data_IF_926533299157
#
_entry.id   IF_926533299157
#
_cell.length_a   1.000
_cell.length_b   1.000
_cell.length_c   1.000
_cell.angle_alpha   90.00
_cell.angle_beta   90.00
_cell.angle_gamma   90.00
#
_symmetry.space_group_name_H-M   'P 1'
#
loop_
_entity.id
_entity.type
_entity.pdbx_description
1 polymer ?
#
# COMPACT_ATOMS: atom_id res chain seq x y z
N UNK A 1 -6.10 58.90 29.43
CA UNK A 1 -7.22 59.13 28.67
C UNK A 1 -6.92 57.74 27.59
N UNK A 2 -7.46 56.93 26.94
CA UNK A 2 -7.35 55.83 26.15
C UNK A 2 -8.11 55.83 25.30
N UNK A 3 -7.27 54.76 24.12
CA UNK A 3 -7.75 54.71 22.54
C UNK A 3 -7.19 55.17 21.28
N UNK A 4 -6.91 54.24 20.19
CA UNK A 4 -6.89 52.97 19.87
C UNK A 4 -6.56 53.04 18.93
N UNK A 5 -5.48 52.23 18.10
CA UNK A 5 -4.95 52.37 16.90
C UNK A 5 -5.93 51.35 16.16
N UNK A 6 -6.54 51.40 15.10
CA UNK A 6 -7.30 50.79 14.33
C UNK A 6 -6.45 50.08 12.90
N UNK A 7 -5.82 48.78 13.26
CA UNK A 7 -5.83 48.01 11.80
C UNK A 7 -6.69 47.96 10.92
N UNK A 8 -6.56 48.44 9.84
CA UNK A 8 -7.33 47.37 8.45
C UNK A 8 -6.06 46.75 7.71
N UNK A 9 -6.49 45.49 7.53
CA UNK A 9 -5.85 44.92 6.83
C UNK A 9 -6.67 44.85 5.71
N UNK A 10 -6.09 45.05 4.49
CA UNK A 10 -6.85 44.65 2.97
C UNK A 10 -5.89 43.15 2.32
N UNK A 11 -6.11 42.41 2.24
CA UNK A 11 -5.53 41.27 1.31
C UNK A 11 -5.96 41.73 0.43
N UNK A 12 -5.44 42.37 -0.73
CA UNK A 12 -6.20 42.59 -2.22
C UNK A 12 -6.25 41.00 -2.76
N UNK A 13 -7.71 40.02 -3.02
CA UNK A 13 -8.05 38.61 -3.46
C UNK A 13 -8.13 38.90 -5.14
N UNK A 14 -6.73 38.21 -5.48
CA UNK A 14 -6.47 38.39 -7.05
C UNK A 14 -7.90 37.04 -7.20
N UNK A 15 -9.04 37.46 -8.00
CA UNK A 15 -9.87 36.08 -8.63
C UNK A 15 -9.46 35.52 -9.17
N UNK A 16 -9.50 34.07 -9.53
CA UNK A 16 -9.05 33.12 -10.80
C UNK A 16 -10.20 32.90 -10.90
N UNK A 17 -10.56 31.84 -12.61
CA UNK A 17 -11.33 31.96 -13.35
C UNK A 17 -12.12 30.76 -12.58
N UNK A 18 -11.36 29.85 -11.39
CA UNK A 18 -12.28 29.05 -10.96
C UNK A 18 -13.30 29.27 -10.01
N UNK A 19 -13.00 30.55 -9.02
CA UNK A 19 -14.07 31.35 -8.17
C UNK A 19 -15.17 32.40 -9.25
N UNK A 20 -15.21 31.90 -10.24
CA UNK A 20 -16.17 32.11 -11.15
C UNK A 20 -17.61 31.39 -11.58
N UNK A 21 -16.58 30.24 -11.39
CA UNK A 21 -17.89 28.83 -11.88
C UNK A 21 -18.30 28.28 -10.64
N UNK A 22 -18.05 28.71 -9.07
CA UNK A 22 -18.57 28.03 -7.71
C UNK A 22 -19.89 29.19 -8.19
N UNK A 23 -19.76 30.65 -7.98
CA UNK A 23 -20.69 31.39 -7.86
C UNK A 23 -21.88 30.83 -9.13
N UNK A 24 -21.63 30.92 -10.29
CA UNK A 24 -23.01 30.12 -11.37
C UNK A 24 -23.25 28.86 -10.96
N UNK A 25 -22.48 27.71 -9.98
CA UNK A 25 -23.22 26.82 -9.70
C UNK A 25 -24.18 26.95 -8.37
N UNK A 26 -24.26 27.66 -7.82
CA UNK A 26 -24.87 28.55 -6.57
C UNK A 26 -26.44 29.14 -6.76
N UNK A 27 -26.15 29.59 -8.18
CA UNK A 27 -27.87 30.10 -8.82
C UNK A 27 -28.54 29.44 -9.54
N UNK A 28 -28.15 28.19 -9.54
CA UNK A 28 -28.96 26.92 -10.18
C UNK A 28 -29.49 25.72 -9.16
N UNK A 29 -29.47 26.10 -8.07
CA UNK A 29 -29.99 25.19 -6.83
C UNK A 29 -31.20 25.67 -6.05
N UNK A 30 -31.98 26.60 -6.86
CA UNK A 30 -32.68 27.23 -5.71
C UNK A 30 -34.14 27.30 -6.47
N UNK A 31 -34.93 26.53 -6.63
CA UNK A 31 -36.29 26.00 -6.86
C UNK A 31 -37.10 25.22 -6.61
N UNK A 32 -38.10 25.21 -5.57
CA UNK A 32 -38.93 24.35 -5.89
C UNK A 32 -39.67 22.80 -5.46
N UNK A 33 -40.29 22.88 -3.98
CA UNK A 33 -40.23 21.42 -3.77
C UNK A 33 -41.28 20.53 -4.09
N UNK A 34 -41.64 19.58 -3.47
CA UNK A 34 -42.50 18.12 -3.68
C UNK A 34 -42.16 17.11 -2.38
N UNK A 35 -42.42 16.54 -1.35
CA UNK A 35 -43.13 15.05 -1.14
C UNK A 35 -42.41 13.81 -0.72
N UNK A 36 -41.96 13.72 0.24
CA UNK A 36 -42.37 12.32 0.52
C UNK A 36 -41.56 11.24 0.42
N UNK A 37 -40.89 10.59 1.91
CA UNK A 37 -40.69 9.35 1.88
C UNK A 37 -39.97 8.20 1.04
N UNK A 38 -38.52 8.06 1.54
CA UNK A 38 -37.88 6.85 1.59
C UNK A 38 -36.36 6.84 2.27
N UNK A 39 -36.52 6.98 3.18
CA UNK A 39 -35.03 6.21 4.29
C UNK A 39 -35.08 5.00 4.31
N UNK A 40 -34.61 4.51 3.22
CA UNK A 40 -34.49 3.05 3.75
C UNK A 40 -33.50 2.34 2.01
N UNK A 41 -31.77 2.81 2.03
CA UNK A 41 -31.18 2.19 1.10
C UNK A 41 -30.06 2.73 1.27
N UNK A 42 -29.50 3.01 2.68
CA UNK A 42 -28.05 2.59 2.71
C UNK A 42 -27.74 1.24 3.54
N UNK A 43 -26.71 0.38 2.78
CA UNK A 43 -26.05 -0.74 3.51
C UNK A 43 -26.95 -1.90 2.73
N UNK A 44 -26.05 -2.27 1.52
CA UNK A 44 -25.54 -3.78 1.10
C UNK A 44 -24.88 -3.49 -0.22
N UNK A 45 -23.98 -3.58 -0.29
CA UNK A 45 -22.87 -3.96 -1.34
C UNK A 45 -21.86 -4.28 -1.11
N UNK A 46 -20.88 -4.26 -0.04
CA UNK A 46 -19.69 -4.82 0.23
C UNK A 46 -19.95 -6.26 0.04
N UNK A 47 -20.71 -6.63 -0.61
CA UNK A 47 -20.44 -8.04 -0.63
C UNK A 47 -19.45 -8.48 -1.05
N UNK A 48 -18.50 -9.63 -0.29
CA UNK A 48 -17.06 -10.12 -0.35
C UNK A 48 -17.17 -10.57 -1.68
N UNK A 49 -15.53 -10.02 -2.34
CA UNK A 49 -15.20 -10.27 -3.66
C UNK A 49 -14.56 -11.39 -3.32
N UNK A 50 -14.34 -12.25 -2.08
CA UNK A 50 -13.24 -13.15 -1.36
C UNK A 50 -13.39 -14.28 -2.12
N UNK A 51 -14.60 -14.43 -2.79
CA UNK A 51 -14.84 -16.16 -3.64
C UNK A 51 -15.21 -16.25 -5.28
N UNK A 52 -14.00 -15.14 -5.86
CA UNK A 52 -13.57 -15.45 -7.06
C UNK A 52 -12.67 -16.05 -7.25
N UNK A 53 -12.14 -17.01 -6.65
CA UNK A 53 -11.09 -17.83 -6.38
C UNK A 53 -10.74 -18.91 -7.46
N UNK A 54 -11.56 -19.65 -7.74
CA UNK A 54 -11.84 -20.82 -8.71
C UNK A 54 -11.34 -20.54 -9.84
N UNK A 55 -10.84 -19.65 -10.28
CA UNK A 55 -10.26 -19.55 -11.77
C UNK A 55 -9.45 -20.78 -11.75
N UNK A 56 -9.47 -21.88 -12.18
CA UNK A 56 -8.73 -23.22 -12.80
C UNK A 56 -7.21 -22.31 -13.06
N UNK A 57 -6.70 -21.24 -12.77
CA UNK A 57 -5.24 -21.01 -12.99
C UNK A 57 -4.52 -21.13 -11.99
N UNK A 58 -3.15 -21.48 -12.00
CA UNK A 58 -2.29 -22.20 -11.39
C UNK A 58 -1.77 -20.97 -10.58
N UNK A 59 -1.79 -19.99 -9.37
CA UNK A 59 -1.70 -18.91 -8.88
C UNK A 59 -0.57 -19.14 -8.54
N UNK A 60 0.43 -18.52 -9.36
CA UNK A 60 2.07 -18.29 -8.76
C UNK A 60 2.05 -16.84 -7.70
N UNK A 61 3.07 -17.08 -6.87
CA UNK A 61 3.73 -16.07 -6.25
C UNK A 61 4.38 -15.30 -7.21
N UNK A 62 4.78 -14.09 -6.45
CA UNK A 62 5.55 -13.29 -7.27
C UNK A 62 7.16 -13.55 -7.16
N UNK A 63 7.26 -14.48 -6.46
CA UNK A 63 8.84 -15.39 -6.44
C UNK A 63 9.15 -16.51 -7.62
N UNK A 64 7.72 -17.30 -8.00
CA UNK A 64 7.57 -18.13 -8.96
C UNK A 64 7.77 -17.82 -10.02
N UNK A 65 7.11 -16.45 -10.53
CA UNK A 65 6.71 -15.77 -11.99
C UNK A 65 8.64 -15.52 -11.82
N UNK A 66 8.79 -14.64 -11.27
CA UNK A 66 10.24 -14.27 -11.58
C UNK A 66 10.84 -15.38 -11.60
N UNK A 67 11.39 -16.59 -11.03
CA UNK A 67 11.95 -17.46 -11.41
C UNK A 67 11.34 -17.97 -13.04
N UNK A 68 10.49 -18.53 -12.82
CA UNK A 68 9.95 -18.85 -14.63
C UNK A 68 10.71 -18.00 -15.43
N UNK A 69 10.80 -16.19 -15.20
CA UNK A 69 11.21 -15.63 -16.16
C UNK A 69 12.79 -15.87 -16.70
N UNK A 70 13.49 -16.80 -15.54
CA UNK A 70 15.15 -16.87 -15.61
C UNK A 70 15.48 -18.99 -15.94
N UNK A 71 14.14 -19.57 -16.35
CA UNK A 71 14.07 -21.02 -16.38
C UNK A 71 14.46 -21.14 -18.25
N UNK A 72 15.09 -21.93 -18.64
CA UNK A 72 14.93 -22.64 -19.91
C UNK A 72 13.98 -23.55 -20.38
N UNK A 73 13.46 -23.58 -21.31
CA UNK A 73 12.27 -24.50 -21.24
C UNK A 73 12.90 -26.22 -21.72
N UNK A 74 14.12 -25.82 -22.59
CA UNK A 74 14.78 -27.57 -22.47
C UNK A 74 15.24 -27.94 -21.39
N UNK A 75 16.37 -26.85 -20.63
CA UNK A 75 17.54 -27.49 -19.79
C UNK A 75 17.01 -27.11 -18.14
N UNK A 76 15.76 -27.14 -17.86
CA UNK A 76 15.06 -27.23 -16.45
C UNK A 76 15.74 -26.43 -15.50
N UNK A 77 16.70 -25.55 -15.56
CA UNK A 77 17.61 -24.72 -14.55
C UNK A 77 17.55 -23.24 -15.19
N UNK A 78 17.81 -22.53 -13.86
CA UNK A 78 17.82 -20.90 -14.53
C UNK A 78 19.33 -20.64 -15.29
N UNK A 79 19.40 -20.15 -16.19
CA UNK A 79 20.49 -19.56 -16.92
C UNK A 79 21.47 -18.47 -16.00
N UNK A 80 21.15 -17.67 -14.82
CA UNK A 80 22.22 -16.74 -14.38
C UNK A 80 21.69 -16.86 -13.05
N UNK A 81 21.26 -17.79 -12.23
CA UNK A 81 21.29 -17.72 -11.10
C UNK A 81 23.00 -16.92 -9.62
N UNK A 82 22.58 -15.55 -9.22
CA UNK A 82 23.46 -14.84 -8.91
C UNK A 82 23.13 -14.23 -7.70
N UNK A 83 23.85 -13.28 -7.01
CA UNK A 83 23.85 -13.26 -5.64
C UNK A 83 22.16 -12.30 -5.72
N UNK A 84 22.27 -11.49 -6.51
CA UNK A 84 20.91 -10.26 -7.20
C UNK A 84 19.78 -11.16 -7.49
N UNK A 85 19.80 -12.00 -8.03
CA UNK A 85 18.30 -13.05 -7.60
C UNK A 85 18.17 -13.37 -6.49
N UNK A 86 19.23 -14.05 -6.11
CA UNK A 86 18.57 -14.34 -4.42
C UNK A 86 18.54 -13.42 -3.71
N UNK A 87 18.83 -11.89 -3.83
CA UNK A 87 18.41 -11.05 -2.72
C UNK A 87 17.27 -10.50 -3.62
N UNK A 88 16.80 -10.15 -4.97
CA UNK A 88 15.75 -10.19 -5.55
C UNK A 88 14.60 -10.87 -5.51
N UNK A 89 14.34 -12.35 -4.97
CA UNK A 89 13.43 -13.21 -4.59
C UNK A 89 12.64 -12.84 -3.26
N UNK A 90 13.69 -12.35 -1.91
CA UNK A 90 13.37 -12.10 -0.97
C UNK A 90 12.66 -11.02 -0.85
N UNK A 91 13.06 -9.86 -1.43
CA UNK A 91 12.50 -8.49 -2.01
C UNK A 91 10.99 -8.84 -2.56
N UNK A 92 10.96 -9.78 -3.57
CA UNK A 92 9.83 -11.03 -3.97
C UNK A 92 8.24 -10.98 -2.85
N UNK A 93 9.24 -11.53 -1.68
CA UNK A 93 8.43 -11.95 -0.39
C UNK A 93 7.95 -10.94 0.13
N UNK A 94 8.63 -9.88 0.60
CA UNK A 94 8.28 -8.94 0.91
C UNK A 94 7.09 -8.08 0.31
N UNK A 95 7.32 -7.94 -1.01
CA UNK A 95 6.27 -7.30 -2.03
C UNK A 95 4.99 -7.95 -1.94
N UNK A 96 5.08 -9.23 -2.14
CA UNK A 96 4.03 -10.09 -2.11
C UNK A 96 3.15 -10.59 -0.55
N UNK A 97 3.56 -10.08 0.51
CA UNK A 97 3.18 -10.14 1.80
C UNK A 97 2.79 -8.98 1.68
N UNK A 98 3.27 -7.79 1.32
CA UNK A 98 2.71 -6.47 1.64
C UNK A 98 1.31 -6.16 0.54
N UNK A 99 1.42 -6.60 -0.72
CA UNK A 99 0.34 -6.75 -1.79
C UNK A 99 -1.00 -7.73 -1.05
N UNK A 100 -0.75 -8.51 -0.15
CA UNK A 100 -1.48 -9.87 0.54
C UNK A 100 -1.76 -8.83 2.24
N UNK A 101 -1.85 -7.38 2.21
CA UNK A 101 -2.03 -6.69 3.42
C UNK A 101 -1.32 -7.23 4.47
N UNK A 102 -0.42 -8.31 4.69
CA UNK A 102 0.54 -8.57 5.77
C UNK A 102 1.41 -8.24 6.67
N UNK A 103 1.88 -6.99 5.88
CA UNK A 103 3.30 -6.24 5.82
C UNK A 103 2.81 -4.42 5.55
N UNK A 104 3.27 -3.74 6.07
CA UNK A 104 3.75 -2.19 5.95
C UNK A 104 4.92 -1.60 6.40
N UNK A 105 5.03 -0.63 5.21
CA UNK A 105 6.25 0.29 5.92
C UNK A 105 6.06 1.05 6.90
N UNK A 106 6.82 1.50 8.10
CA UNK A 106 6.42 3.16 8.77
C UNK A 106 6.43 4.12 8.25
N UNK A 107 5.24 4.54 9.01
CA UNK A 107 4.70 5.59 7.85
C UNK A 107 6.27 7.17 7.87
N UNK A 108 5.94 7.51 6.57
CA UNK A 108 6.92 8.55 6.13
C UNK A 108 6.24 9.81 7.17
N UNK A 109 7.50 10.46 7.82
CA UNK A 109 7.43 11.48 8.31
C UNK A 109 7.15 12.73 7.16
N UNK A 110 7.65 13.82 7.85
CA UNK A 110 7.49 14.91 6.77
C UNK A 110 8.80 14.81 6.01
N UNK A 111 9.87 14.20 6.41
CA UNK A 111 11.11 14.18 5.41
C UNK A 111 11.03 12.56 4.78
N UNK A 112 10.87 12.90 3.62
CA UNK A 112 11.09 11.64 2.31
C UNK A 112 12.14 10.56 3.04
N UNK A 113 11.74 9.25 3.50
CA UNK A 113 12.79 8.31 3.50
C UNK A 113 13.02 7.63 2.08
N UNK A 114 14.25 6.86 1.95
CA UNK A 114 14.45 5.60 1.23
C UNK A 114 13.94 4.63 1.45
N UNK A 115 13.12 3.63 0.52
CA UNK A 115 12.34 2.66 0.84
C UNK A 115 12.79 1.74 1.29
N UNK A 116 14.57 1.55 1.58
CA UNK A 116 15.50 0.12 2.20
C UNK A 116 15.57 0.63 3.08
N UNK A 117 15.65 2.09 3.98
CA UNK A 117 15.73 2.19 5.23
C UNK A 117 14.47 2.48 6.20
N UNK A 118 13.29 2.03 5.31
CA UNK A 118 12.22 2.12 6.67
C UNK A 118 11.87 0.76 6.47
N UNK A 119 11.69 0.72 8.33
CA UNK A 119 10.94 -0.43 8.72
C UNK A 119 9.99 -0.94 8.47
N UNK A 120 10.08 -2.52 8.04
CA UNK A 120 8.88 -3.42 7.90
C UNK A 120 7.85 -3.43 9.11
N UNK A 121 7.07 -3.44 9.07
CA UNK A 121 6.28 -3.53 10.29
C UNK A 121 4.45 -4.84 10.00
N UNK A 122 4.76 -5.38 10.86
CA UNK A 122 3.50 -6.94 10.77
C UNK A 122 2.21 -6.03 11.00
N UNK A 123 1.13 -5.92 9.68
CA UNK A 123 0.04 -5.72 9.80
C UNK A 123 -0.72 -6.93 10.74
N UNK A 124 -1.10 -7.97 9.63
CA UNK A 124 -1.74 -9.19 9.67
C UNK A 124 -0.60 -10.22 9.82
N UNK A 125 -1.41 -11.41 10.63
CA UNK A 125 -0.41 -12.21 10.47
C UNK A 125 -1.49 -13.10 10.35
N UNK A 126 -2.39 -13.52 9.27
CA UNK A 126 -3.63 -14.52 9.08
C UNK A 126 -2.39 -15.40 8.30
N UNK A 127 -2.63 -16.29 7.99
CA UNK A 127 -1.78 -17.22 6.82
C UNK A 127 -1.69 -16.39 5.52
N UNK A 128 -0.97 -17.21 4.42
CA UNK A 128 -0.66 -16.88 3.06
C UNK A 128 -1.22 -17.92 2.48
N UNK A 129 -1.15 -18.78 2.95
CA UNK A 129 -0.98 -20.61 2.38
C UNK A 129 0.21 -20.79 1.26
N UNK A 130 1.12 -19.71 1.61
CA UNK A 130 2.50 -20.39 1.01
C UNK A 130 3.63 -20.42 2.55
N UNK A 131 4.21 -21.83 2.45
CA UNK A 131 4.91 -21.79 3.51
C UNK A 131 6.25 -20.92 3.57
N UNK A 132 6.74 -20.31 2.77
CA UNK A 132 7.53 -19.62 2.48
C UNK A 132 7.71 -18.17 2.95
N UNK A 133 6.35 -17.57 2.31
CA UNK A 133 6.04 -16.28 3.14
C UNK A 133 5.04 -16.37 4.46
N UNK A 134 4.63 -17.61 4.92
CA UNK A 134 4.31 -18.14 6.25
C UNK A 134 5.23 -17.85 7.21
N UNK A 135 6.19 -18.01 6.87
CA UNK A 135 7.81 -18.49 7.91
C UNK A 135 8.11 -16.96 7.90
N UNK A 136 8.37 -16.54 6.50
CA UNK A 136 9.11 -14.73 6.82
C UNK A 136 7.88 -14.23 7.42
N UNK A 137 7.08 -14.55 7.70
CA UNK A 137 5.97 -13.13 8.17
C UNK A 137 6.04 -13.83 9.60
N UNK A 138 6.12 -15.11 9.90
CA UNK A 138 6.55 -15.31 11.24
C UNK A 138 7.55 -14.43 11.90
N UNK A 139 8.64 -14.92 11.15
CA UNK A 139 9.99 -14.07 11.72
C UNK A 139 9.67 -12.50 12.10
N UNK A 140 9.19 -11.61 10.86
CA UNK A 140 8.67 -10.53 10.84
C UNK A 140 7.64 -10.36 12.54
N UNK A 141 6.92 -10.63 12.71
CA UNK A 141 6.00 -10.38 13.55
C UNK A 141 6.93 -11.03 15.00
N UNK A 142 7.93 -11.69 15.24
CA UNK A 142 8.72 -11.90 15.93
C UNK A 142 9.96 -11.19 16.14
N UNK A 143 10.02 -10.37 15.54
CA UNK A 143 11.48 -9.69 15.77
C UNK A 143 11.07 -8.18 16.08
N UNK A 144 11.85 -7.97 17.28
CA UNK A 144 11.37 -6.65 18.12
C UNK A 144 12.81 -5.91 18.29
N UNK A 145 13.40 -4.87 18.25
CA UNK A 145 12.47 -3.65 17.70
C UNK A 145 12.47 -4.46 15.91
N UNK A 146 11.23 -3.88 15.44
CA UNK A 146 11.15 -3.85 13.70
C UNK A 146 12.46 -3.40 13.20
N UNK A 147 13.15 -4.42 11.90
CA UNK A 147 13.95 -4.30 11.16
C UNK A 147 13.35 -3.60 9.78
N UNK A 148 14.51 -3.22 9.06
CA UNK A 148 14.19 -2.17 7.70
C UNK A 148 14.34 -3.04 6.58
N UNK A 149 14.10 -3.00 5.49
CA UNK A 149 13.75 -3.22 4.45
C UNK A 149 14.78 -3.70 3.91
N UNK A 150 16.14 -3.26 4.00
CA UNK A 150 17.39 -3.60 3.59
C UNK A 150 17.85 -5.16 4.79
N UNK A 151 17.80 -5.03 5.68
CA UNK A 151 18.52 -5.60 6.92
C UNK A 151 17.10 -7.43 6.19
N UNK A 152 15.91 -6.91 6.09
CA UNK A 152 15.23 -8.37 6.16
C UNK A 152 15.59 -8.78 5.03
N UNK A 153 15.74 -8.35 3.76
CA UNK A 153 16.83 -8.59 2.55
C UNK A 153 17.90 -9.65 2.86
N UNK A 154 18.50 -9.13 3.57
CA UNK A 154 19.54 -9.74 4.09
C UNK A 154 19.70 -10.86 5.09
N UNK A 155 18.72 -10.90 6.14
CA UNK A 155 18.12 -11.64 6.92
C UNK A 155 17.52 -12.88 6.20
N UNK A 156 16.35 -12.63 5.37
CA UNK A 156 15.90 -13.96 4.60
C UNK A 156 16.98 -14.53 3.72
N UNK A 157 18.17 -14.11 3.43
CA UNK A 157 19.06 -14.53 2.64
C UNK A 157 19.82 -15.66 3.23
N UNK A 158 20.41 -15.18 4.66
CA UNK A 158 20.89 -16.14 5.54
C UNK A 158 22.24 -15.77 6.05
N UNK A 159 22.51 -13.90 5.16
CA UNK A 159 23.54 -14.14 5.19
C UNK A 159 24.51 -13.42 6.67
N UNK A 160 23.38 -13.31 7.84
CA UNK A 160 24.30 -12.78 9.07
C UNK A 160 23.97 -14.00 10.43
N UNK A 161 24.09 -15.29 10.11
CA UNK A 161 24.35 -16.32 10.81
C UNK A 161 25.68 -16.03 11.20
N UNK A 162 25.96 -15.26 12.01
CA UNK A 162 27.42 -15.47 12.76
C UNK A 162 27.13 -15.58 14.43
#
# INVERSE_FOLDING_TARGET
MTSLTQRSSGLVQRRTEASRNAADKERAAGGGGGSGEDEAQSRRDEQDDDDKGDSKETRLTLMEEVLLLGLKDREGYTSFWNDCISSGLRGCMLIELALRGRLQLEACGMRRKSLLTRKVICKSDAPTGDVLLDEALKHVKETQPPETVQNWIELLSGENRY
#
